data_IF_606978639190
#
_entry.id   IF_606978639190
#
_cell.length_a   1.000
_cell.length_b   1.000
_cell.length_c   1.000
_cell.angle_alpha   90.00
_cell.angle_beta   90.00
_cell.angle_gamma   90.00
#
_symmetry.space_group_name_H-M   'P 1'
#
loop_
_entity.id
_entity.type
_entity.pdbx_description
1 polymer ?
#
# COMPACT_ATOMS: atom_id res chain seq x y z
N UNK A 1 -4.95 6.21 -21.01
CA UNK A 1 -3.61 6.15 -20.66
C UNK A 1 -2.66 5.24 -20.66
N UNK A 2 -1.63 5.19 -21.80
CA UNK A 2 -0.58 4.67 -21.37
C UNK A 2 0.87 4.95 -20.84
N UNK A 3 0.94 4.22 -19.89
CA UNK A 3 1.84 4.53 -18.73
C UNK A 3 3.29 3.22 -18.87
N UNK A 4 4.51 3.97 -18.98
CA UNK A 4 5.80 3.12 -18.47
C UNK A 4 5.91 3.16 -17.40
N UNK A 5 5.71 1.57 -16.85
CA UNK A 5 6.76 1.91 -15.77
C UNK A 5 7.21 0.38 -15.32
N UNK A 6 7.82 0.54 -14.01
CA UNK A 6 9.32 -0.51 -13.96
C UNK A 6 9.89 -0.43 -12.78
N UNK A 7 11.34 -0.99 -12.18
CA UNK A 7 11.86 -0.80 -11.48
C UNK A 7 13.34 -1.36 -11.85
N UNK A 8 14.54 -1.01 -11.00
CA UNK A 8 15.57 -1.27 -10.89
C UNK A 8 16.53 -1.39 -9.75
N UNK A 9 16.26 -2.52 -8.99
CA UNK A 9 16.48 -2.55 -7.42
C UNK A 9 18.01 -3.64 -7.25
N UNK A 10 18.90 -3.13 -6.95
CA UNK A 10 20.50 -4.01 -6.11
C UNK A 10 20.20 -4.08 -5.11
N UNK A 11 20.35 -5.61 -4.71
CA UNK A 11 21.13 -5.67 -3.43
C UNK A 11 22.93 -6.13 -3.47
N UNK A 12 23.09 -5.82 -2.24
CA UNK A 12 24.13 -6.51 -2.26
C UNK A 12 24.26 -7.75 -0.79
N UNK A 13 24.46 -8.67 -1.27
CA UNK A 13 24.42 -10.09 -0.02
C UNK A 13 25.89 -10.48 0.12
N UNK A 14 25.87 -10.45 1.74
CA UNK A 14 26.75 -10.77 2.28
C UNK A 14 27.22 -12.75 2.02
N UNK A 15 26.00 -13.07 1.63
CA UNK A 15 25.84 -14.29 1.56
C UNK A 15 24.64 -15.07 0.73
N UNK A 16 24.69 -16.53 0.82
CA UNK A 16 23.17 -16.64 -0.43
C UNK A 16 21.67 -16.38 0.17
N UNK A 17 21.55 -15.11 -0.03
CA UNK A 17 20.43 -14.96 0.85
C UNK A 17 19.19 -15.39 0.18
N UNK A 18 17.85 -15.75 0.81
CA UNK A 18 16.72 -16.56 0.34
C UNK A 18 15.74 -15.18 0.35
N UNK A 19 14.76 -14.60 -0.56
CA UNK A 19 14.38 -14.05 -0.65
C UNK A 19 12.88 -13.88 -1.32
N UNK A 20 11.80 -12.95 -0.84
CA UNK A 20 10.47 -12.94 -1.54
C UNK A 20 10.21 -11.52 -1.80
N UNK A 21 10.10 -11.65 -2.82
CA UNK A 21 9.44 -10.96 -3.69
C UNK A 21 8.34 -10.56 -4.56
N UNK A 22 8.14 -9.32 -4.16
CA UNK A 22 6.41 -8.83 -4.47
C UNK A 22 6.20 -7.84 -5.56
N UNK A 23 7.10 -7.86 -6.79
CA UNK A 23 6.75 -6.95 -7.64
C UNK A 23 6.34 -6.86 -8.89
N UNK A 24 5.59 -7.51 -9.15
CA UNK A 24 4.26 -8.00 -10.26
C UNK A 24 3.22 -7.32 -10.15
N UNK A 25 2.66 -7.06 -11.12
CA UNK A 25 1.40 -6.01 -10.83
C UNK A 25 0.47 -6.85 -10.60
N UNK A 26 -0.34 -6.39 -9.83
CA UNK A 26 -1.92 -7.95 -9.24
C UNK A 26 -2.26 -8.12 -10.37
N UNK A 27 -3.06 -9.17 -10.51
CA UNK A 27 -3.53 -10.39 -11.63
C UNK A 27 -4.83 -10.05 -12.00
N UNK A 28 -5.49 -8.85 -11.27
CA UNK A 28 -6.65 -7.98 -11.49
C UNK A 28 -6.25 -6.96 -12.53
N UNK A 29 -5.20 -6.37 -13.05
CA UNK A 29 -4.56 -5.56 -13.64
C UNK A 29 -4.03 -5.79 -14.93
N UNK A 30 -4.14 -7.50 -15.01
CA UNK A 30 -2.84 -8.43 -15.91
C UNK A 30 -3.67 -8.04 -17.26
N UNK A 31 -4.87 -7.81 -17.24
CA UNK A 31 -5.60 -7.40 -18.94
C UNK A 31 -5.10 -6.06 -19.52
N UNK A 32 -4.86 -5.33 -18.39
CA UNK A 32 -4.46 -3.78 -18.96
C UNK A 32 -2.78 -3.33 -19.03
N UNK A 33 -1.80 -4.62 -19.04
CA UNK A 33 -0.45 -4.80 -19.84
C UNK A 33 -0.47 -5.37 -21.10
N UNK A 34 0.33 -3.92 -21.96
CA UNK A 34 0.67 -3.65 -22.89
C UNK A 34 1.80 -4.78 -23.41
N UNK A 35 2.32 -4.73 -22.31
CA UNK A 35 3.43 -5.30 -22.27
C UNK A 35 3.91 -6.05 -21.05
N UNK A 36 4.28 -7.15 -21.23
CA UNK A 36 4.38 -8.28 -19.85
C UNK A 36 5.30 -7.78 -18.96
N UNK A 37 5.12 -7.43 -17.24
CA UNK A 37 5.77 -7.17 -16.10
C UNK A 37 6.65 -7.91 -15.91
N UNK A 38 7.24 -8.90 -16.73
CA UNK A 38 8.38 -10.08 -15.87
C UNK A 38 9.50 -9.45 -15.69
N UNK A 39 9.92 -9.73 -13.98
CA UNK A 39 11.00 -9.75 -13.65
C UNK A 39 12.40 -10.29 -14.07
N UNK A 40 13.54 -9.74 -14.25
CA UNK A 40 14.72 -10.17 -14.92
C UNK A 40 15.81 -9.95 -13.44
N UNK A 41 16.51 -11.09 -13.62
CA UNK A 41 17.29 -10.85 -12.62
C UNK A 41 18.81 -11.00 -13.43
N UNK A 42 20.13 -10.20 -12.59
CA UNK A 42 21.41 -10.15 -13.24
C UNK A 42 22.24 -10.27 -11.35
N UNK A 43 22.64 -10.84 -11.16
CA UNK A 43 23.07 -12.60 -11.98
C UNK A 43 21.36 -13.31 -12.53
N UNK A 44 21.46 -14.21 -13.62
CA UNK A 44 20.36 -14.52 -13.71
C UNK A 44 20.23 -15.77 -11.86
N UNK A 45 18.94 -16.38 -11.84
CA UNK A 45 18.87 -17.25 -10.77
C UNK A 45 17.52 -17.84 -10.72
N UNK A 46 17.32 -18.92 -10.49
CA UNK A 46 15.81 -19.71 -10.75
C UNK A 46 15.18 -18.73 -9.87
N UNK A 47 13.51 -18.36 -10.30
CA UNK A 47 12.80 -18.17 -9.92
C UNK A 47 11.95 -19.41 -9.45
N UNK A 48 10.85 -19.50 -8.65
CA UNK A 48 9.94 -19.98 -7.99
C UNK A 48 8.40 -18.84 -7.80
N UNK A 49 8.00 -19.42 -8.81
CA UNK A 49 6.74 -17.92 -8.58
C UNK A 49 5.45 -19.25 -7.94
N UNK A 50 4.83 -17.84 -7.00
CA UNK A 50 3.30 -18.59 -6.11
C UNK A 50 2.60 -17.43 -5.73
N UNK A 51 1.12 -17.73 -5.98
CA UNK A 51 -0.02 -17.10 -5.38
C UNK A 51 -0.09 -16.69 -3.69
N UNK A 52 0.00 -15.64 -3.27
CA UNK A 52 -0.44 -15.67 -1.81
C UNK A 52 -2.07 -15.35 -1.42
N UNK A 53 -2.10 -15.72 0.15
CA UNK A 53 -3.48 -15.66 0.37
C UNK A 53 -4.51 -14.14 0.17
N UNK A 54 -3.29 -12.82 -0.87
CA UNK A 54 -4.52 -11.84 -1.19
C UNK A 54 -4.19 -11.66 -2.68
N UNK A 55 -3.96 -12.80 -3.12
CA UNK A 55 -3.85 -12.96 -4.89
C UNK A 55 -2.48 -12.40 -5.28
N UNK A 56 -1.65 -11.91 -4.42
CA UNK A 56 -0.65 -11.15 -5.26
C UNK A 56 0.50 -12.26 -5.97
N UNK A 57 1.44 -12.17 -6.78
CA UNK A 57 2.57 -12.97 -7.58
C UNK A 57 3.72 -12.65 -6.63
N UNK A 58 3.72 -13.89 -5.95
CA UNK A 58 5.07 -13.91 -5.29
C UNK A 58 6.43 -14.39 -5.57
N UNK A 59 7.44 -14.18 -6.15
CA UNK A 59 8.60 -14.93 -6.79
C UNK A 59 10.02 -15.23 -4.94
N UNK A 60 9.92 -16.38 -5.08
CA UNK A 60 11.07 -16.46 -4.34
C UNK A 60 11.91 -16.89 -5.27
N UNK A 61 13.39 -16.08 -4.78
CA UNK A 61 14.60 -16.52 -5.67
C UNK A 61 15.76 -16.24 -4.24
N UNK A 62 16.85 -17.23 -4.44
CA UNK A 62 18.33 -17.20 -4.03
C UNK A 62 19.17 -16.90 -4.21
N UNK A 63 19.02 -15.06 -3.83
CA UNK A 63 20.00 -14.85 -4.40
C UNK A 63 21.64 -14.84 -3.98
N UNK A 64 22.73 -14.97 -5.00
CA UNK A 64 24.09 -15.57 -4.59
C UNK A 64 24.61 -14.71 -3.70
N UNK A 65 25.62 -14.23 -3.20
CA UNK A 65 26.84 -13.70 -2.66
C UNK A 65 27.20 -12.78 -3.36
N UNK A 66 26.98 -11.53 -2.74
CA UNK A 66 27.55 -10.14 -3.67
C UNK A 66 26.05 -9.67 -3.97
N UNK A 67 26.43 -8.87 -5.24
CA UNK A 67 25.46 -7.84 -5.82
C UNK A 67 24.37 -8.89 -6.62
N UNK A 68 23.13 -8.75 -6.61
CA UNK A 68 21.82 -9.19 -7.45
C UNK A 68 20.98 -7.63 -7.83
N UNK A 69 21.14 -7.65 -9.25
CA UNK A 69 19.31 -6.47 -9.73
C UNK A 69 18.83 -7.33 -10.01
N UNK A 70 17.54 -6.70 -9.73
CA UNK A 70 16.05 -7.15 -9.99
C UNK A 70 15.38 -6.14 -11.21
N UNK A 71 14.91 -6.12 -12.11
CA UNK A 71 14.57 -5.50 -12.95
C UNK A 71 13.10 -5.42 -13.75
N UNK A 72 12.30 -4.31 -14.23
CA UNK A 72 11.54 -5.05 -15.12
C UNK A 72 11.18 -3.75 -15.94
N UNK A 73 10.55 -3.48 -16.65
CA UNK A 73 10.07 -2.48 -17.74
C UNK A 73 9.06 -2.50 -18.27
N UNK A 74 7.51 -2.17 -18.04
CA UNK A 74 6.66 -2.81 -19.13
C UNK A 74 5.61 -1.52 -19.16
N UNK A 75 4.82 -1.64 -20.40
CA UNK A 75 3.46 -0.89 -20.31
C UNK A 75 2.17 -1.69 -19.62
N UNK A 76 1.69 -0.22 -19.35
CA UNK A 76 0.07 -0.63 -18.54
C UNK A 76 -0.93 -0.05 -19.34
N UNK A 77 -1.45 0.05 -19.57
CA UNK A 77 -2.86 0.82 -19.82
C UNK A 77 -4.09 1.34 -18.75
N UNK A 78 -3.89 2.61 -18.52
CA UNK A 78 -4.79 2.88 -17.71
C UNK A 78 -5.85 3.92 -18.19
N UNK A 79 -6.96 4.05 -17.45
CA UNK A 79 -8.23 4.95 -17.51
C UNK A 79 -7.87 6.50 -17.28
N UNK A 80 -6.53 7.15 -16.46
CA UNK A 80 -6.37 8.39 -16.52
C UNK A 80 -7.46 8.95 -15.47
N UNK A 81 -8.61 8.70 -15.17
CA UNK A 81 -9.36 9.12 -14.50
C UNK A 81 -9.22 8.91 -12.71
N UNK A 82 -9.14 9.51 -11.87
CA UNK A 82 -9.42 9.95 -10.59
C UNK A 82 -10.38 8.39 -10.14
N UNK A 83 -9.95 7.50 -9.18
CA UNK A 83 -11.26 6.23 -8.84
C UNK A 83 -12.44 7.12 -8.40
N UNK A 84 -13.59 6.52 -8.32
CA UNK A 84 -14.51 7.25 -7.86
C UNK A 84 -14.79 6.54 -6.51
N UNK A 85 -14.91 7.95 -5.82
CA UNK A 85 -14.96 7.56 -4.25
C UNK A 85 -16.90 7.72 -4.02
N UNK A 86 -17.36 6.48 -4.05
CA UNK A 86 -19.01 6.61 -3.97
C UNK A 86 -19.53 7.39 -2.97
N UNK A 87 -20.02 8.28 -2.87
CA UNK A 87 -20.14 9.14 -1.52
C UNK A 87 -21.15 8.37 -0.75
N UNK A 88 -21.87 7.45 -1.25
CA UNK A 88 -22.98 6.80 -0.56
C UNK A 88 -22.59 5.36 0.01
N UNK A 89 -20.76 5.19 0.29
CA UNK A 89 -20.32 3.99 1.07
C UNK A 89 -21.21 3.97 2.58
N UNK A 90 -22.03 3.54 2.60
CA UNK A 90 -23.15 2.93 3.59
C UNK A 90 -21.84 1.63 4.58
N UNK A 91 -21.85 1.76 5.82
CA UNK A 91 -21.56 1.14 7.09
C UNK A 91 -22.65 -0.28 6.92
N UNK A 92 -21.75 -1.66 6.36
CA UNK A 92 -22.39 -2.87 6.62
C UNK A 92 -22.24 -3.06 8.07
N UNK A 93 -22.84 -3.51 9.29
CA UNK A 93 -22.63 -4.64 10.09
C UNK A 93 -21.78 -5.49 10.04
N UNK A 94 -20.80 -6.18 10.70
CA UNK A 94 -20.16 -7.09 11.33
C UNK A 94 -20.60 -8.08 10.23
N UNK A 95 -21.76 -8.94 10.76
CA UNK A 95 -22.20 -10.06 10.37
C UNK A 95 -22.45 -9.82 8.57
N UNK A 96 -22.43 -8.99 8.61
CA UNK A 96 -23.18 -8.70 6.69
C UNK A 96 -21.58 -8.62 5.74
N UNK A 97 -20.34 -8.33 6.09
CA UNK A 97 -19.25 -8.04 5.85
C UNK A 97 -19.13 -9.38 5.02
N UNK A 98 -18.41 -9.29 4.04
CA UNK A 98 -17.93 -10.95 3.36
C UNK A 98 -17.04 -11.36 4.03
N UNK A 99 -16.93 -12.59 4.37
CA UNK A 99 -16.34 -13.33 5.11
C UNK A 99 -13.98 -12.94 4.86
N UNK A 100 -14.24 -13.45 3.92
CA UNK A 100 -12.95 -12.91 2.74
C UNK A 100 -12.06 -11.81 3.38
N UNK A 101 -13.43 -10.65 3.95
CA UNK A 101 -12.54 -9.43 4.78
C UNK A 101 -12.34 -9.19 6.05
N UNK A 102 -12.81 -10.14 6.96
CA UNK A 102 -12.99 -10.33 8.37
C UNK A 102 -11.30 -10.30 8.59
N UNK A 103 -10.43 -10.90 7.71
CA UNK A 103 -9.05 -10.75 7.85
C UNK A 103 -8.37 -9.63 7.73
N UNK A 104 -9.15 -8.31 7.44
CA UNK A 104 -8.44 -7.12 7.61
C UNK A 104 -8.92 -6.41 8.66
N UNK A 105 -9.70 -6.72 9.77
CA UNK A 105 -10.29 -6.19 11.04
C UNK A 105 -8.92 -6.41 11.56
N UNK A 106 -8.27 -7.32 11.68
CA UNK A 106 -7.25 -7.78 13.45
C UNK A 106 -6.09 -7.61 12.96
N UNK A 107 -5.82 -6.72 14.28
CA UNK A 107 -4.47 -6.20 13.80
C UNK A 107 -3.24 -6.76 13.74
N UNK A 108 -2.00 -6.68 13.49
CA UNK A 108 -1.29 -7.11 12.43
C UNK A 108 0.54 -6.09 12.87
N UNK A 109 1.70 -6.87 13.05
CA UNK A 109 2.95 -6.13 13.26
C UNK A 109 2.83 -4.79 13.79
N UNK A 110 2.09 -3.98 12.38
CA UNK A 110 2.82 -2.93 12.08
C UNK A 110 1.66 -2.27 12.61
N UNK A 111 0.14 -2.61 12.79
CA UNK A 111 -1.27 -1.95 12.51
C UNK A 111 -1.44 -2.79 14.26
N UNK A 112 -0.83 -2.00 15.10
CA UNK A 112 -1.50 -2.09 16.53
C UNK A 112 -2.66 -1.68 17.20
N UNK A 113 -3.68 -2.26 17.19
CA UNK A 113 -5.47 -2.05 16.73
C UNK A 113 -5.75 -2.35 18.54
N UNK A 114 -5.26 -3.12 19.60
CA UNK A 114 -5.53 -3.16 20.43
C UNK A 114 -4.81 -1.76 21.54
N UNK A 115 -4.04 -1.21 21.00
CA UNK A 115 -2.60 -0.10 21.52
C UNK A 115 -3.61 1.26 20.73
N UNK A 116 -4.44 1.39 20.05
CA UNK A 116 -4.98 2.82 19.30
C UNK A 116 -6.23 2.72 19.25
N UNK A 117 -7.42 1.64 19.74
CA UNK A 117 -8.72 1.01 19.88
C UNK A 117 -9.19 2.03 20.83
N UNK A 118 -9.00 2.90 22.13
CA UNK A 118 -9.49 3.49 23.08
C UNK A 118 -9.59 4.93 22.45
N UNK A 119 -8.28 5.51 21.82
CA UNK A 119 -8.37 6.83 21.10
C UNK A 119 -8.76 6.65 19.55
N UNK A 120 -9.32 5.93 18.86
CA UNK A 120 -9.82 5.67 18.00
C UNK A 120 -11.64 5.59 18.29
N UNK A 121 -11.53 4.87 19.42
CA UNK A 121 -13.48 5.26 19.90
C UNK A 121 -13.75 6.73 20.38
N UNK A 122 -12.74 6.60 20.89
CA UNK A 122 -12.86 8.50 22.12
C UNK A 122 -12.92 9.56 20.66
N UNK A 123 -12.33 9.44 19.79
CA UNK A 123 -12.11 10.51 18.65
C UNK A 123 -13.08 10.18 17.33
N UNK A 124 -13.54 8.98 16.91
CA UNK A 124 -14.22 8.78 16.09
C UNK A 124 -15.52 8.04 16.36
N UNK A 125 -15.86 7.78 17.55
CA UNK A 125 -17.17 7.16 18.07
C UNK A 125 -18.43 7.28 17.61
N UNK A 126 -18.51 8.96 17.56
CA UNK A 126 -19.52 9.38 17.65
C UNK A 126 -19.99 9.79 16.14
N UNK A 127 -18.95 10.12 15.23
CA UNK A 127 -19.13 10.32 13.72
C UNK A 127 -19.66 9.31 12.74
N UNK A 128 -20.69 10.32 12.33
CA UNK A 128 -21.51 8.98 11.14
C UNK A 128 -20.07 7.87 10.08
N UNK A 129 -21.12 7.12 10.15
CA UNK A 129 -19.90 5.80 9.78
C UNK A 129 -19.93 5.95 8.10
N UNK A 130 -19.08 4.85 8.02
CA UNK A 130 -19.15 4.70 6.37
C UNK A 130 -18.17 5.64 5.28
N UNK A 131 -17.73 6.02 4.48
CA UNK A 131 -17.46 6.44 4.04
C UNK A 131 -16.56 7.95 4.51
N UNK A 132 -17.39 9.08 5.20
CA UNK A 132 -17.35 10.26 5.56
C UNK A 132 -16.46 9.85 6.95
N UNK A 133 -15.95 8.53 7.58
CA UNK A 133 -15.19 8.16 9.20
C UNK A 133 -14.17 8.20 8.31
N UNK A 134 -14.04 7.03 6.89
CA UNK A 134 -12.93 6.98 6.08
C UNK A 134 -11.58 8.23 6.03
N UNK A 135 -12.54 9.07 5.73
CA UNK A 135 -12.34 10.58 5.05
C UNK A 135 -11.30 11.34 6.56
N UNK A 136 -12.68 11.10 7.56
CA UNK A 136 -12.18 11.81 8.90
C UNK A 136 -10.94 10.87 9.28
N UNK A 137 -10.45 9.91 9.40
CA UNK A 137 -9.37 9.53 9.43
C UNK A 137 -8.05 9.61 8.72
N UNK A 138 -8.26 9.94 7.34
CA UNK A 138 -7.38 10.05 6.67
C UNK A 138 -7.08 11.46 6.67
N UNK A 139 -7.92 12.56 6.86
CA UNK A 139 -7.77 13.72 7.14
C UNK A 139 -6.88 13.92 8.89
N UNK A 140 -7.16 13.45 9.59
CA UNK A 140 -6.26 13.49 10.89
C UNK A 140 -5.10 12.98 10.85
N UNK A 141 -4.96 11.88 10.25
CA UNK A 141 -3.67 10.94 9.89
C UNK A 141 -2.87 12.12 9.12
N UNK A 142 -3.03 12.63 8.04
CA UNK A 142 -2.65 13.65 7.16
C UNK A 142 -2.08 15.36 7.91
N UNK A 143 -3.22 15.43 8.98
CA UNK A 143 -2.95 16.99 9.90
C UNK A 143 -1.82 16.29 10.91
N UNK A 144 -2.10 15.73 11.40
CA UNK A 144 -0.96 15.16 12.73
C UNK A 144 0.42 14.74 12.19
N UNK A 145 0.53 13.82 11.06
CA UNK A 145 1.97 13.27 10.71
C UNK A 145 2.93 14.15 10.26
N UNK A 146 3.64 14.48 10.30
CA UNK A 146 5.07 15.79 9.24
C UNK A 146 5.83 14.29 8.27
N UNK A 147 5.65 14.91 7.42
CA UNK A 147 5.75 13.49 6.21
C UNK A 147 7.77 13.84 6.10
N UNK A 148 8.73 13.03 6.06
CA UNK A 148 10.01 13.55 5.60
C UNK A 148 10.85 12.10 5.34
N UNK A 149 11.43 11.98 4.72
CA UNK A 149 12.41 10.45 4.18
C UNK A 149 13.08 10.29 5.29
N UNK A 150 13.59 11.45 5.83
CA UNK A 150 14.88 11.03 7.16
C UNK A 150 14.17 10.43 8.56
N UNK A 151 12.91 10.29 8.36
CA UNK A 151 12.12 9.37 9.03
C UNK A 151 11.20 8.22 8.79
N UNK A 152 12.10 7.39 7.74
CA UNK A 152 12.17 6.58 7.38
C UNK A 152 12.75 4.83 8.46
N UNK A 153 11.67 4.04 8.71
CA UNK A 153 12.30 3.59 9.65
C UNK A 153 11.60 2.29 9.45
N UNK A 154 11.98 0.76 9.02
CA UNK A 154 12.11 -0.66 8.75
C UNK A 154 11.14 -0.87 9.81
N UNK A 155 11.20 -0.90 11.21
CA UNK A 155 10.59 -1.40 12.23
C UNK A 155 9.36 -0.53 12.90
N UNK A 156 9.55 1.15 12.49
CA UNK A 156 8.29 1.98 12.72
C UNK A 156 6.63 1.43 12.70
N UNK A 157 5.78 1.20 14.00
CA UNK A 157 4.67 1.09 13.90
C UNK A 157 3.44 1.86 13.80
N UNK A 158 2.06 1.58 13.39
CA UNK A 158 1.07 2.64 13.91
C UNK A 158 1.40 3.61 15.47
N UNK A 159 1.39 3.08 16.00
CA UNK A 159 1.44 3.19 17.11
C UNK A 159 2.95 4.45 17.70
N UNK A 160 4.29 3.92 17.03
CA UNK A 160 5.10 4.83 17.05
C UNK A 160 4.93 6.02 16.32
N UNK A 161 4.30 5.69 15.15
CA UNK A 161 3.88 6.96 14.06
C UNK A 161 2.84 8.14 14.93
N UNK A 162 1.92 7.36 15.71
CA UNK A 162 0.79 8.32 15.95
C UNK A 162 1.46 9.02 17.59
N UNK A 163 2.78 8.33 18.19
CA UNK A 163 3.43 9.42 19.20
C UNK A 163 3.76 10.25 18.85
N UNK A 164 4.97 9.60 17.78
CA UNK A 164 6.23 10.49 17.47
C UNK A 164 5.51 11.33 16.02
N UNK A 165 4.24 11.67 15.88
CA UNK A 165 4.15 12.27 14.94
C UNK A 165 4.63 12.69 13.45
N UNK A 166 5.45 11.71 13.22
CA UNK A 166 6.29 11.79 11.83
C UNK A 166 6.36 10.58 11.13
N UNK A 167 6.40 10.53 9.54
CA UNK A 167 6.98 9.58 9.19
C UNK A 167 6.74 9.77 7.73
N UNK A 168 7.16 8.47 6.72
CA UNK A 168 6.54 8.43 5.06
C UNK A 168 5.63 7.76 5.20
N UNK A 169 5.18 7.75 4.11
CA UNK A 169 4.00 6.79 3.19
C UNK A 169 3.36 6.13 3.81
N UNK A 170 4.61 4.92 4.01
CA UNK A 170 4.05 3.53 4.61
C UNK A 170 3.24 3.82 6.35
N UNK A 171 4.09 4.81 7.14
CA UNK A 171 3.85 4.81 8.23
C UNK A 171 2.54 5.40 8.23
N UNK A 172 1.95 6.51 7.73
CA UNK A 172 0.99 7.31 7.57
C UNK A 172 -0.49 6.04 6.88
N UNK A 173 0.04 5.54 6.16
CA UNK A 173 -0.99 4.43 5.40
C UNK A 173 -0.96 2.85 7.16
N UNK A 174 -0.28 3.10 7.58
CA UNK A 174 -0.23 1.76 8.31
C UNK A 174 -1.45 2.51 9.62
N UNK A 175 -0.85 3.99 10.30
CA UNK A 175 -1.66 4.23 11.29
C UNK A 175 -3.55 4.47 10.68
N UNK A 176 -3.54 4.88 9.44
CA UNK A 176 -4.93 5.37 9.12
C UNK A 176 -5.38 3.30 8.87
N UNK A 177 -5.09 2.77 8.51
CA UNK A 177 -5.42 1.13 8.78
C UNK A 177 -5.60 0.71 9.93
N UNK A 178 -5.12 1.07 10.70
CA UNK A 178 -4.94 0.91 12.35
C UNK A 178 -6.34 1.43 12.84
N UNK A 179 -6.33 2.89 12.52
CA UNK A 179 -7.67 3.41 12.73
C UNK A 179 -8.51 3.13 12.28
N UNK A 180 -8.97 2.69 11.18
CA UNK A 180 -10.42 1.88 10.42
C UNK A 180 -10.56 0.66 11.17
N UNK A 181 -9.21 0.12 11.61
CA UNK A 181 -9.46 -1.48 12.07
C UNK A 181 -10.02 -1.40 13.36
N UNK A 182 -9.88 -0.39 14.15
CA UNK A 182 -10.12 -0.30 15.58
C UNK A 182 -11.92 0.22 15.09
N UNK A 183 -12.38 0.85 14.31
CA UNK A 183 -13.52 1.48 13.81
C UNK A 183 -13.94 0.62 13.32
N UNK A 184 -13.97 -1.08 13.07
CA UNK A 184 -14.91 -2.41 12.56
C UNK A 184 -14.60 -2.12 10.86
N UNK A 185 -13.86 -1.52 10.39
CA UNK A 185 -13.62 -1.42 8.65
C UNK A 185 -12.77 -2.09 8.15
N UNK A 186 -12.60 -3.00 7.55
CA UNK A 186 -12.07 -3.82 7.03
C UNK A 186 -11.01 -2.69 6.10
N UNK A 187 -10.00 -2.94 6.15
CA UNK A 187 -8.64 -2.24 5.64
C UNK A 187 -7.34 -2.98 5.46
N UNK A 188 -6.96 -3.10 4.71
CA UNK A 188 -5.58 -3.68 3.97
C UNK A 188 -4.69 -2.69 3.37
N UNK A 189 -3.21 -2.61 3.55
CA UNK A 189 -2.19 -2.51 2.89
C UNK A 189 -1.99 -2.56 1.57
N UNK A 190 -2.02 -1.72 0.41
CA UNK A 190 -1.67 -1.95 -0.32
C UNK A 190 -0.52 -0.92 -1.15
N UNK A 191 0.82 -1.61 -2.04
CA UNK A 191 1.52 -1.04 -2.74
C UNK A 191 1.60 -1.15 -3.68
N UNK A 192 1.88 0.00 -4.45
CA UNK A 192 2.29 -0.04 -6.10
C UNK A 192 3.05 0.78 -6.77
N UNK A 193 3.16 0.83 -7.86
CA UNK A 193 3.95 2.14 -9.01
C UNK A 193 3.15 3.14 -8.44
N UNK A 194 3.91 4.15 -7.76
CA UNK A 194 3.94 5.99 -8.29
C UNK A 194 4.33 5.98 -8.90
N UNK A 195 3.33 7.03 -9.64
CA UNK A 195 4.02 7.54 -11.45
C UNK A 195 4.43 9.32 -10.82
N UNK A 196 5.06 9.30 -11.90
CA UNK A 196 6.14 10.87 -11.59
C UNK A 196 5.19 11.59 -12.51
N UNK A 197 3.79 11.52 -12.79
CA UNK A 197 2.92 12.41 -14.05
C UNK A 197 2.30 13.65 -13.57
N UNK A 198 3.08 14.97 -13.98
CA UNK A 198 3.02 16.17 -13.82
C UNK A 198 3.95 16.69 -12.68
N UNK A 199 4.88 15.67 -12.39
CA UNK A 199 6.34 16.22 -11.16
C UNK A 199 7.12 16.66 -12.26
N UNK A 200 7.84 17.38 -11.92
CA UNK A 200 9.27 18.20 -12.97
C UNK A 200 10.22 16.88 -12.53
N UNK A 201 10.76 16.35 -14.01
CA UNK A 201 12.24 15.39 -13.69
C UNK A 201 13.06 15.86 -12.89
N UNK A 202 12.90 15.09 -11.38
CA UNK A 202 14.09 15.09 -10.48
C UNK A 202 15.83 14.16 -11.02
N UNK A 203 16.50 14.63 -10.59
CA UNK A 203 17.94 13.98 -11.50
C UNK A 203 18.20 13.03 -9.87
N UNK A 204 17.10 12.92 -8.88
CA UNK A 204 17.28 11.83 -8.21
C UNK A 204 16.55 10.57 -8.40
N UNK A 205 17.29 9.64 -8.84
CA UNK A 205 17.43 8.34 -8.93
C UNK A 205 16.14 7.38 -7.42
N UNK A 206 14.92 7.55 -7.55
CA UNK A 206 14.12 7.19 -6.64
C UNK A 206 14.40 5.79 -6.26
N UNK A 207 14.84 5.55 -5.09
CA UNK A 207 14.32 3.99 -4.45
C UNK A 207 13.04 4.34 -4.68
N UNK A 208 12.50 3.44 -5.28
CA UNK A 208 10.79 3.54 -5.13
C UNK A 208 9.85 3.03 -4.01
N UNK A 209 9.71 4.65 -3.29
CA UNK A 209 9.02 4.98 -2.07
C UNK A 209 7.60 4.38 -2.34
N UNK A 210 7.02 2.88 -1.57
CA UNK A 210 5.99 2.52 -2.09
C UNK A 210 4.77 3.43 -1.81
N UNK A 211 4.27 3.42 -2.93
CA UNK A 211 2.56 4.32 -2.65
C UNK A 211 1.75 3.44 -1.98
N UNK A 212 1.44 4.17 -1.07
CA UNK A 212 0.07 3.17 -0.07
C UNK A 212 -1.00 3.93 -0.55
N UNK A 213 -1.76 2.64 -0.70
CA UNK A 213 -2.89 2.30 -1.16
C UNK A 213 -3.66 1.84 -0.11
N UNK A 214 -5.15 2.94 0.62
CA UNK A 214 -6.14 2.57 1.44
C UNK A 214 -7.00 1.73 0.49
N UNK A 215 -7.04 0.34 0.62
CA UNK A 215 -8.21 -0.62 0.03
C UNK A 215 -9.13 -0.34 1.22
N UNK A 216 -10.50 0.28 0.90
CA UNK A 216 -11.69 0.10 1.99
C UNK A 216 -12.65 -0.97 0.92
N UNK A 217 -12.80 -2.24 1.77
CA UNK A 217 -13.65 -3.02 1.24
C UNK A 217 -14.94 -2.90 1.59
N UNK A 218 -15.73 -1.69 0.35
CA UNK A 218 -17.31 -1.89 0.84
C UNK A 218 -17.87 -3.46 0.20
N UNK A 219 -18.67 -3.73 1.19
CA UNK A 219 -19.23 -5.10 0.57
C UNK A 219 -20.23 -4.41 -0.44
N UNK A 220 -20.44 -5.84 -2.16
CA UNK A 220 -21.06 -5.42 -2.86
C UNK A 220 -20.24 -5.07 -3.98
N UNK A 221 -19.26 -5.08 -4.13
CA UNK A 221 -18.86 -4.55 -5.52
C UNK A 221 -16.94 -5.23 -5.57
N UNK A 222 -16.58 -6.04 -6.59
CA UNK A 222 -15.48 -6.25 -6.42
C UNK A 222 -14.89 -5.19 -6.91
N UNK A 223 -14.60 -3.84 -7.06
CA UNK A 223 -14.15 -2.50 -7.58
C UNK A 223 -14.13 -1.55 -6.65
N UNK A 224 -14.48 -1.37 -5.79
CA UNK A 224 -14.50 -0.28 -4.81
C UNK A 224 -12.93 0.01 -4.13
N UNK A 225 -12.05 0.48 -4.48
CA UNK A 225 -11.11 0.83 -4.19
C UNK A 225 -10.67 2.55 -3.98
N UNK A 226 -10.75 3.04 -2.86
CA UNK A 226 -10.30 4.25 -2.19
C UNK A 226 -9.27 4.53 -2.60
N UNK A 227 -8.81 5.21 -3.38
CA UNK A 227 -7.66 6.13 -3.54
C UNK A 227 -7.86 7.35 -3.02
N UNK A 228 -6.99 7.46 -1.94
CA UNK A 228 -6.62 9.17 -1.25
C UNK A 228 -5.72 9.39 -1.90
N UNK A 229 -5.77 9.81 -3.03
CA UNK A 229 -4.64 10.69 -3.98
C UNK A 229 -4.78 12.25 -2.89
N UNK A 230 -3.83 12.83 -2.37
CA UNK A 230 -3.49 13.99 -1.85
C UNK A 230 -2.07 14.16 -2.16
N UNK A 231 -1.81 13.49 -3.08
CA UNK A 231 0.08 14.52 -3.52
C UNK A 231 -0.68 15.93 -3.52
N UNK A 232 -0.67 16.42 -2.18
CA UNK A 232 0.11 17.90 -2.23
C UNK A 232 1.46 18.79 -3.10
N UNK A 233 0.86 18.74 -4.40
CA UNK A 233 2.23 19.85 -4.55
C UNK A 233 2.45 21.14 -3.29
N UNK A 234 3.27 20.83 -2.88
CA UNK A 234 3.74 21.97 -1.86
C UNK A 234 4.29 22.91 -3.11
N UNK A 235 4.15 23.90 -3.46
CA UNK A 235 4.16 25.35 -4.10
C UNK A 235 5.46 25.89 -3.50
#
# INVERSE_FOLDING_TARGET
MKIRAGYEITYDCPQPTPMIVELSVHPIRRSDLITPDAIRLEPPVPIKEYRDGFGNICQVIKAPKGEITMFSDFLIEDSGKPDEIAPDIVDHALEKLPVETLVYLLGSRYCETDRLSEFAWARFGTFPKGGALVQAICDLVHQEVTFGYEHASVARTAFDTFNERRGVCRDYAHLAITFCRCMNIPARYCTGYLGDIGVPPKTFRWISAPGSRLILAAAGTPSTLVTTHRASAAS
#
